data_IF_517871556221
#
_entry.id   IF_517871556221
#
_cell.length_a   1.000
_cell.length_b   1.000
_cell.length_c   1.000
_cell.angle_alpha   90.00
_cell.angle_beta   90.00
_cell.angle_gamma   90.00
#
_symmetry.space_group_name_H-M   'P 1'
#
loop_
_entity.id
_entity.type
_entity.pdbx_description
1 polymer ?
#
# COMPACT_ATOMS: atom_id res chain seq x y z
N UNK A 1 16.51 -31.20 -21.04
CA UNK A 1 17.46 -29.96 -20.84
C UNK A 1 16.46 -29.11 -20.34
N UNK A 2 16.29 -28.56 -19.07
CA UNK A 2 15.35 -27.47 -18.36
C UNK A 2 16.16 -26.62 -18.16
N UNK A 3 15.01 -25.39 -19.42
CA UNK A 3 15.33 -24.27 -19.67
C UNK A 3 14.63 -23.28 -18.38
N UNK A 4 15.83 -23.31 -17.51
CA UNK A 4 15.64 -22.50 -16.61
C UNK A 4 15.52 -20.63 -17.40
N UNK A 5 13.75 -20.36 -17.43
CA UNK A 5 13.28 -19.17 -17.63
C UNK A 5 13.96 -18.23 -16.94
N UNK A 6 14.76 -17.37 -17.84
CA UNK A 6 15.62 -16.05 -17.23
C UNK A 6 14.36 -14.99 -16.37
N UNK A 7 14.70 -14.57 -15.23
CA UNK A 7 14.02 -12.92 -14.85
C UNK A 7 13.87 -12.21 -15.52
N UNK A 8 12.64 -11.69 -16.23
CA UNK A 8 12.99 -10.60 -17.02
C UNK A 8 13.66 -9.29 -16.37
N UNK A 9 14.14 -8.80 -16.93
CA UNK A 9 15.18 -7.24 -16.03
C UNK A 9 14.19 -6.31 -15.56
N UNK A 10 13.38 -5.93 -14.74
CA UNK A 10 12.66 -4.75 -14.57
C UNK A 10 11.44 -5.07 -13.69
N UNK A 11 11.00 -6.20 -12.70
CA UNK A 11 9.62 -6.37 -12.05
C UNK A 11 9.95 -5.87 -11.21
N UNK A 12 9.80 -4.60 -10.31
CA UNK A 12 9.79 -3.84 -9.45
C UNK A 12 8.60 -4.92 -7.92
N UNK A 13 9.57 -5.60 -8.10
CA UNK A 13 8.64 -6.13 -6.67
C UNK A 13 8.32 -5.54 -5.59
N UNK A 14 7.17 -5.03 -5.38
CA UNK A 14 6.97 -4.09 -4.10
C UNK A 14 6.11 -5.25 -3.05
N UNK A 15 7.30 -5.01 -1.91
CA UNK A 15 7.14 -5.98 -0.97
C UNK A 15 6.16 -5.04 0.79
N UNK A 16 6.50 -3.60 0.32
CA UNK A 16 5.59 -2.83 1.54
C UNK A 16 4.85 -1.61 0.78
N UNK A 17 4.13 -0.86 2.06
CA UNK A 17 3.42 -0.03 1.43
C UNK A 17 3.45 0.74 2.46
N UNK A 18 3.60 2.12 2.37
CA UNK A 18 4.02 3.01 3.32
C UNK A 18 2.80 4.15 3.26
N UNK A 19 2.13 4.83 4.13
CA UNK A 19 1.30 5.85 3.78
C UNK A 19 1.46 6.95 4.59
N UNK A 20 1.30 8.31 4.78
CA UNK A 20 0.97 9.59 4.93
C UNK A 20 -0.42 9.21 5.71
N UNK A 21 -0.69 10.01 6.73
CA UNK A 21 -2.24 10.50 6.87
C UNK A 21 -3.02 11.09 7.01
N UNK A 22 -2.71 12.65 7.18
CA UNK A 22 -2.82 14.13 6.72
C UNK A 22 -2.64 13.91 5.59
N UNK A 23 -4.47 14.27 4.50
CA UNK A 23 -4.10 14.32 3.30
C UNK A 23 -4.46 13.09 2.44
N UNK A 24 -3.94 11.88 2.39
CA UNK A 24 -4.07 10.53 2.43
C UNK A 24 -5.30 10.17 2.54
N UNK A 25 -4.87 9.50 3.86
CA UNK A 25 -6.31 8.62 4.85
C UNK A 25 -7.17 9.56 5.38
N UNK A 26 -6.97 11.06 5.72
CA UNK A 26 -7.93 11.84 6.58
C UNK A 26 -7.57 13.23 5.87
N UNK A 27 -9.28 13.83 5.52
CA UNK A 27 -8.76 15.04 4.86
C UNK A 27 -9.67 15.30 3.75
N UNK A 28 -9.90 16.95 3.39
CA UNK A 28 -10.82 16.91 2.27
C UNK A 28 -10.26 15.57 0.75
N UNK A 29 -11.28 14.75 0.36
CA UNK A 29 -10.93 14.39 -0.76
C UNK A 29 -10.89 13.52 -0.34
N UNK A 30 -10.33 12.73 0.44
CA UNK A 30 -9.74 11.24 1.05
C UNK A 30 -11.01 10.38 0.85
N UNK A 31 -10.33 8.93 0.52
CA UNK A 31 -11.17 7.96 0.28
C UNK A 31 -10.57 6.93 1.49
N UNK A 32 -11.04 7.37 2.46
CA UNK A 32 -10.75 6.18 3.72
C UNK A 32 -11.06 4.72 3.87
N UNK A 33 -12.50 4.34 2.99
CA UNK A 33 -13.05 3.09 2.87
C UNK A 33 -12.06 2.61 1.61
N UNK A 34 -11.83 3.31 0.73
CA UNK A 34 -10.86 2.78 -0.96
C UNK A 34 -9.67 2.07 -0.34
N UNK A 35 -9.29 3.20 0.33
CA UNK A 35 -7.42 2.95 0.60
C UNK A 35 -7.66 2.03 1.90
N UNK A 36 -7.96 1.57 2.16
CA UNK A 36 -8.26 0.95 3.97
C UNK A 36 -8.45 -0.81 2.89
N UNK A 37 -9.17 -0.67 1.66
CA UNK A 37 -9.43 -1.95 1.26
C UNK A 37 -8.23 -2.03 0.56
N UNK A 38 -7.32 -1.01 -0.32
CA UNK A 38 -6.38 -1.59 -0.89
C UNK A 38 -4.82 -2.19 0.07
N UNK A 39 -4.93 -1.79 1.43
CA UNK A 39 -3.85 -1.90 2.93
C UNK A 39 -4.69 -3.19 3.16
N UNK A 40 -5.72 -3.46 2.91
CA UNK A 40 -6.20 -4.88 3.28
C UNK A 40 -5.80 -5.80 2.08
N UNK A 41 -6.02 -5.56 0.93
CA UNK A 41 -5.69 -6.60 -0.36
C UNK A 41 -4.07 -6.81 0.01
N UNK A 42 -3.64 -5.61 0.34
CA UNK A 42 -1.97 -5.62 0.33
C UNK A 42 -1.20 -7.09 1.31
N UNK A 43 -2.00 -6.29 2.52
CA UNK A 43 -1.67 -7.16 3.15
C UNK A 43 -2.00 -9.28 3.17
N UNK A 44 -2.92 -9.21 2.59
CA UNK A 44 -3.63 -10.70 2.26
C UNK A 44 -2.70 -10.97 1.10
N UNK A 45 -1.96 -10.34 0.07
CA UNK A 45 -0.65 -10.47 -0.80
C UNK A 45 0.44 -10.75 0.22
N UNK A 46 0.57 -10.57 1.52
CA UNK A 46 1.93 -10.42 2.24
C UNK A 46 2.51 -9.33 2.06
N UNK A 47 2.22 -8.60 1.58
CA UNK A 47 2.96 -6.85 1.44
C UNK A 47 2.84 -6.23 3.15
N UNK A 48 4.03 -6.24 3.83
CA UNK A 48 3.96 -4.95 4.84
C UNK A 48 3.80 -3.73 4.57
N UNK A 49 2.59 -3.75 5.57
CA UNK A 49 2.51 -2.46 5.50
C UNK A 49 2.27 -1.07 6.71
N UNK A 50 2.89 0.16 6.56
CA UNK A 50 2.87 1.17 7.65
C UNK A 50 2.21 2.54 7.17
N UNK A 51 2.40 3.17 8.58
CA UNK A 51 2.12 4.87 8.88
C UNK A 51 3.56 5.64 8.87
N UNK A 52 3.62 6.44 8.18
CA UNK A 52 4.84 7.34 8.97
C UNK A 52 4.31 8.74 8.40
N UNK A 53 4.14 9.53 10.04
CA UNK A 53 3.58 11.15 9.73
C UNK A 53 4.30 11.71 10.64
N UNK A 54 4.09 12.93 10.13
CA UNK A 54 4.68 14.35 10.82
C UNK A 54 3.46 14.41 11.82
N UNK A 55 3.43 13.96 12.63
CA UNK A 55 2.51 14.18 13.85
C UNK A 55 3.25 14.36 15.08
N UNK A 56 3.30 15.53 16.13
CA UNK A 56 3.57 15.53 17.24
C UNK A 56 3.94 14.65 18.36
N UNK A 57 3.07 13.26 18.08
CA UNK A 57 3.15 12.50 19.08
C UNK A 57 2.67 12.78 20.70
N UNK A 58 2.91 12.11 21.31
CA UNK A 58 2.19 12.80 23.04
C UNK A 58 0.75 11.85 22.70
N UNK A 59 0.17 12.35 24.28
CA UNK A 59 -1.10 10.87 24.15
C UNK A 59 -2.29 11.11 22.92
N UNK A 60 -2.36 12.62 22.92
CA UNK A 60 -3.69 12.99 22.14
C UNK A 60 -2.97 11.82 20.19
N UNK A 61 -2.12 11.35 19.96
CA UNK A 61 -1.37 10.78 18.90
C UNK A 61 -1.89 8.93 19.13
N UNK A 62 -2.28 8.72 20.26
CA UNK A 62 -2.82 6.97 20.53
C UNK A 62 -3.33 6.81 19.72
N UNK A 63 -4.64 7.19 19.21
CA UNK A 63 -5.36 6.40 18.29
C UNK A 63 -4.68 6.54 16.75
N UNK A 64 -3.82 7.03 16.07
CA UNK A 64 -2.61 6.97 15.30
C UNK A 64 -2.12 5.73 15.72
N UNK A 65 -1.75 5.19 16.71
CA UNK A 65 -0.66 4.21 17.22
C UNK A 65 -1.66 3.31 17.31
N UNK A 66 -2.90 3.20 17.67
CA UNK A 66 -3.85 2.21 17.44
C UNK A 66 -3.84 1.64 16.54
N UNK A 67 -3.98 2.37 15.04
CA UNK A 67 -4.22 1.99 13.68
C UNK A 67 -3.09 0.80 13.71
N UNK A 68 -1.92 0.59 13.80
CA UNK A 68 -0.95 -0.49 13.95
C UNK A 68 -0.95 -1.89 14.20
N UNK A 69 -0.14 -2.54 14.94
CA UNK A 69 -0.24 -4.43 15.48
C UNK A 69 -1.53 -4.97 14.58
N UNK A 70 -1.64 -4.08 13.36
CA UNK A 70 -2.54 -5.06 12.07
C UNK A 70 -3.73 -4.89 12.41
N UNK A 71 -4.23 -4.12 12.97
CA UNK A 71 -5.36 -3.24 13.23
C UNK A 71 -5.95 -2.89 11.47
N UNK A 72 -5.18 -2.00 10.88
CA UNK A 72 -4.85 -1.27 9.69
C UNK A 72 -3.73 -1.46 9.23
N UNK A 73 -2.76 -1.73 9.58
CA UNK A 73 -1.36 -1.21 9.34
C UNK A 73 -0.38 -2.42 10.45
N UNK A 74 0.87 -2.53 9.97
CA UNK A 74 1.94 -3.73 10.73
C UNK A 74 2.65 -3.26 11.86
N UNK A 75 2.60 -1.57 11.35
CA UNK A 75 3.58 -0.55 12.38
C UNK A 75 3.18 0.94 11.83
N UNK A 76 3.61 1.78 13.20
CA UNK A 76 3.16 3.06 12.48
C UNK A 76 4.40 3.91 13.14
N UNK A 77 4.88 4.66 12.56
CA UNK A 77 5.83 6.11 12.93
C UNK A 77 5.53 6.99 12.83
N UNK A 78 5.88 7.96 14.08
CA UNK A 78 5.24 9.10 14.33
C UNK A 78 6.27 10.24 14.86
N UNK A 79 6.78 11.08 13.85
CA UNK A 79 7.89 11.80 13.86
C UNK A 79 8.37 12.36 15.37
N UNK A 80 6.97 12.52 16.35
CA UNK A 80 7.20 13.08 17.46
C UNK A 80 7.44 11.71 18.42
N UNK A 81 7.71 10.40 18.23
CA UNK A 81 8.00 9.46 19.11
C UNK A 81 9.73 9.02 18.50
N UNK A 82 9.75 9.00 17.72
CA UNK A 82 11.12 8.64 17.03
C UNK A 82 12.07 10.17 16.62
N UNK A 83 11.94 11.37 16.80
CA UNK A 83 12.74 12.44 16.52
C UNK A 83 13.51 12.58 15.49
N UNK A 84 12.55 11.96 14.61
CA UNK A 84 13.07 12.55 13.08
C UNK A 84 11.92 12.94 12.17
N UNK A 85 11.66 12.94 10.83
CA UNK A 85 10.68 14.05 10.53
C UNK A 85 10.82 13.78 8.82
N UNK A 86 9.67 13.76 8.00
CA UNK A 86 9.46 14.14 6.74
C UNK A 86 9.93 15.21 6.12
N UNK A 87 10.57 15.67 5.34
CA UNK A 87 11.41 14.99 4.66
C UNK A 87 12.98 14.47 4.26
N UNK A 88 13.03 14.11 5.76
CA UNK A 88 14.29 13.96 6.33
C UNK A 88 14.82 12.10 5.83
N UNK A 89 15.86 11.59 5.34
CA UNK A 89 16.29 10.21 4.56
C UNK A 89 15.93 9.43 6.23
N UNK A 90 16.07 9.89 7.13
CA UNK A 90 15.90 8.76 8.45
C UNK A 90 14.56 8.44 8.94
N UNK A 91 13.75 9.16 8.43
CA UNK A 91 12.71 8.49 9.06
C UNK A 91 11.90 7.23 8.18
N UNK A 92 12.46 7.98 6.50
CA UNK A 92 12.11 6.85 5.64
C UNK A 92 12.59 5.01 6.10
N UNK A 93 14.18 5.29 6.21
CA UNK A 93 14.84 4.06 6.54
C UNK A 93 14.48 3.44 7.89
N UNK A 94 13.94 4.01 8.78
CA UNK A 94 13.21 3.75 10.11
C UNK A 94 12.04 3.28 9.32
N UNK A 95 11.30 3.24 8.84
CA UNK A 95 10.09 2.62 8.60
C UNK A 95 10.45 1.43 7.32
N UNK A 96 10.97 1.48 6.82
CA UNK A 96 11.38 0.21 6.05
C UNK A 96 12.04 -0.50 6.99
N UNK A 97 12.88 0.00 7.75
CA UNK A 97 14.01 -0.97 8.21
C UNK A 97 12.77 -1.75 9.74
N UNK A 98 11.27 -0.99 9.98
CA UNK A 98 10.85 -1.75 11.09
C UNK A 98 10.15 -2.66 10.13
N UNK A 99 9.67 -2.36 9.06
CA UNK A 99 9.05 -3.30 8.25
C UNK A 99 9.80 -4.79 7.64
N UNK A 100 10.95 -4.71 7.83
CA UNK A 100 12.16 -5.65 7.40
C UNK A 100 12.30 -5.74 6.37
N UNK A 101 11.99 -4.35 5.39
CA UNK A 101 12.45 -4.39 4.44
C UNK A 101 13.71 -3.26 3.99
N UNK A 102 14.05 -3.30 2.93
CA UNK A 102 14.87 -2.27 1.92
C UNK A 102 14.14 -1.15 1.34
N UNK A 103 14.70 0.02 1.63
CA UNK A 103 13.46 1.26 1.04
C UNK A 103 13.24 0.78 -0.63
N UNK A 104 14.34 0.57 -1.63
CA UNK A 104 13.88 -0.07 -2.61
C UNK A 104 12.82 -0.87 -2.95
N UNK A 105 12.03 -1.59 -1.86
CA UNK A 105 11.23 -2.88 -1.68
C UNK A 105 9.70 -1.89 -0.99
N UNK A 106 9.63 -0.63 -1.18
CA UNK A 106 8.46 0.09 -0.42
C UNK A 106 8.18 1.00 -1.82
N UNK A 107 6.94 0.92 -1.39
CA UNK A 107 6.18 2.63 -2.22
C UNK A 107 6.10 3.49 -1.24
N UNK A 108 5.77 4.30 -0.75
CA UNK A 108 5.43 5.19 -0.02
C UNK A 108 4.29 6.35 -0.76
N UNK A 109 3.21 6.56 0.18
CA UNK A 109 2.12 7.60 -0.82
C UNK A 109 2.07 8.85 0.08
N UNK A 110 2.44 10.28 0.00
CA UNK A 110 2.18 11.52 0.70
C UNK A 110 1.40 12.58 -0.35
N UNK A 111 0.67 13.08 0.34
CA UNK A 111 -0.03 14.11 0.02
C UNK A 111 0.81 15.90 -0.34
N UNK A 112 2.07 16.23 0.03
CA UNK A 112 3.06 16.96 -0.31
C UNK A 112 4.06 15.98 -0.91
N UNK A 113 4.62 16.92 -2.11
CA UNK A 113 5.51 16.46 -2.84
C UNK A 113 6.94 16.67 -2.61
N UNK A 114 7.12 17.57 -1.65
CA UNK A 114 8.77 17.37 -1.11
C UNK A 114 8.90 15.96 0.20
N UNK A 115 8.10 15.29 0.27
CA UNK A 115 8.00 13.86 1.34
C UNK A 115 8.04 12.81 0.19
N UNK A 116 7.33 13.12 -0.67
CA UNK A 116 7.26 12.32 -1.55
C UNK A 116 9.15 12.10 -2.53
N UNK A 117 9.21 13.10 -2.93
CA UNK A 117 10.43 13.35 -2.86
C UNK A 117 12.02 13.01 -1.66
N UNK A 118 11.65 13.25 -1.01
CA UNK A 118 12.27 12.54 0.59
C UNK A 118 12.13 10.99 0.38
N UNK A 119 11.34 10.43 0.63
CA UNK A 119 11.43 8.89 -0.39
C UNK A 119 11.77 8.31 -1.26
N UNK A 120 11.78 8.61 -2.28
CA UNK A 120 12.46 8.40 -4.00
C UNK A 120 14.29 8.94 -3.31
N UNK A 121 14.54 9.80 -2.55
CA UNK A 121 15.91 9.85 -2.42
C UNK A 121 16.58 8.94 -1.71
N UNK A 122 15.74 7.84 -1.31
CA UNK A 122 16.33 6.82 -0.68
C UNK A 122 15.69 5.57 -0.92
N UNK A 123 15.52 5.84 -2.22
CA UNK A 123 15.33 4.64 -3.14
C UNK A 123 13.51 4.09 -3.22
N UNK A 124 13.07 4.38 -2.78
CA UNK A 124 11.87 4.01 -2.44
C UNK A 124 10.76 4.70 -3.90
N UNK A 125 9.46 3.87 -3.76
CA UNK A 125 8.88 4.26 -5.36
C UNK A 125 7.99 5.11 -4.48
N UNK A 126 7.53 6.44 -4.90
CA UNK A 126 7.05 7.89 -4.54
C UNK A 126 5.77 7.57 -5.40
N UNK A 127 4.29 7.67 -4.49
CA UNK A 127 3.01 8.25 -5.13
C UNK A 127 2.74 8.98 -4.64
N UNK A 128 2.43 10.01 -5.40
CA UNK A 128 2.10 11.69 -4.91
C UNK A 128 0.39 11.76 -4.83
N UNK A 129 -0.07 11.40 -3.77
CA UNK A 129 -1.67 11.59 -3.40
C UNK A 129 -2.12 13.19 -4.13
N UNK A 130 -3.30 13.17 -4.95
CA UNK A 130 -4.00 14.38 -5.35
C UNK A 130 -5.27 13.95 -5.36
N UNK A 131 -5.65 12.79 -5.99
CA UNK A 131 -6.90 12.21 -6.01
C UNK A 131 -7.05 10.80 -5.27
N UNK A 132 -8.04 10.23 -4.48
CA UNK A 132 -7.97 8.89 -3.73
C UNK A 132 -8.33 8.48 -4.81
N UNK A 133 -9.01 8.06 -5.81
CA UNK A 133 -9.31 7.39 -7.23
C UNK A 133 -7.98 7.09 -8.01
N UNK A 134 -7.35 7.88 -8.30
CA UNK A 134 -5.67 8.30 -8.82
C UNK A 134 -5.30 7.12 -8.36
N UNK A 135 -4.73 7.84 -6.92
CA UNK A 135 -3.86 6.95 -6.13
C UNK A 135 -4.40 5.35 -6.03
N UNK A 136 -5.66 4.85 -5.62
CA UNK A 136 -6.07 3.49 -5.15
C UNK A 136 -5.75 2.89 -7.08
N UNK A 137 -5.73 3.32 -7.52
CA UNK A 137 -5.76 2.91 -9.08
C UNK A 137 -3.91 2.65 -9.42
N UNK A 138 -3.23 3.63 -9.14
CA UNK A 138 -2.01 3.57 -9.25
C UNK A 138 -1.25 2.29 -7.74
N UNK A 139 -1.65 2.70 -6.78
CA UNK A 139 -1.24 1.30 -5.88
C UNK A 139 -1.87 -0.08 -6.58
N UNK A 140 -3.00 0.06 -6.96
CA UNK A 140 -3.78 -1.67 -7.47
C UNK A 140 -2.59 -2.06 -7.98
N UNK A 141 -2.17 -1.16 -9.19
CA UNK A 141 -1.12 -1.44 -10.40
C UNK A 141 0.12 -1.96 -9.90
N UNK A 142 1.03 -1.13 -8.84
CA UNK A 142 1.80 -1.33 -8.14
C UNK A 142 2.04 -2.64 -7.04
N UNK A 143 1.28 -2.68 -6.57
CA UNK A 143 0.90 -3.77 -5.46
C UNK A 143 0.66 -5.04 -6.38
N UNK A 144 0.33 -4.91 -7.53
CA UNK A 144 -0.35 -6.47 -8.35
C UNK A 144 -1.64 -7.11 -7.39
N UNK A 145 -1.82 -5.88 -7.00
CA UNK A 145 -3.72 -7.00 -6.04
C UNK A 145 -4.70 -6.84 -6.56
N UNK A 146 -4.59 -6.36 -7.70
CA UNK A 146 -6.15 -6.83 -8.67
C UNK A 146 -6.21 -7.85 -9.16
N UNK A 147 -5.16 -8.90 -9.55
CA UNK A 147 -5.46 -10.26 -10.12
C UNK A 147 -6.31 -11.28 -9.13
N UNK A 148 -7.13 -11.36 -7.97
CA UNK A 148 -7.94 -12.05 -7.48
C UNK A 148 -9.18 -11.56 -7.69
N UNK A 149 -9.82 -10.78 -8.31
CA UNK A 149 -11.21 -10.41 -8.11
C UNK A 149 -12.13 -11.03 -9.88
N UNK A 150 -11.28 -11.44 -10.85
CA UNK A 150 -11.89 -12.16 -11.94
C UNK A 150 -11.27 -13.93 -12.19
N UNK A 151 -11.87 -14.79 -11.14
CA UNK A 151 -11.80 -16.16 -10.95
C UNK A 151 -13.52 -16.45 -10.51
N UNK A 152 -14.44 -15.74 -10.47
CA UNK A 152 -15.91 -16.50 -10.26
C UNK A 152 -16.60 -16.26 -12.07
N UNK A 153 -16.24 -16.87 -12.80
CA UNK A 153 -16.71 -17.13 -14.07
C UNK A 153 -18.18 -18.15 -13.56
N UNK A 154 -19.60 -17.72 -13.63
CA UNK A 154 -20.88 -18.16 -13.50
C UNK A 154 -20.47 -19.36 -14.46
N UNK A 155 -20.43 -20.60 -14.47
CA UNK A 155 -20.67 -21.42 -15.19
C UNK A 155 -22.30 -21.66 -15.44
N UNK A 156 -22.95 -20.81 -16.60
CA UNK A 156 -24.46 -21.38 -17.14
C UNK A 156 -24.40 -22.66 -17.31
N UNK A 157 -25.05 -23.65 -16.62
CA UNK A 157 -25.52 -24.74 -17.07
C UNK A 157 -26.32 -25.04 -18.15
N UNK A 158 -26.01 -25.57 -19.29
CA UNK A 158 -26.48 -25.77 -20.03
C UNK A 158 -28.03 -26.32 -19.61
N UNK A 159 -28.90 -26.10 -20.10
CA UNK A 159 -30.28 -26.94 -19.76
C UNK A 159 -29.96 -27.46 -20.89
N UNK A 160 -30.67 -29.14 -20.52
CA UNK A 160 -30.75 -30.02 -21.46
C UNK A 160 -32.12 -29.96 -22.35
N UNK A 161 -32.33 -29.59 -23.79
CA UNK A 161 -33.01 -29.34 -24.54
C UNK A 161 -34.21 -30.34 -24.10
N UNK A 162 -35.29 -30.53 -23.61
CA UNK A 162 -36.59 -31.37 -23.54
C UNK A 162 -36.81 -32.11 -25.25
N UNK A 163 -37.03 -33.32 -25.30
CA UNK A 163 -37.17 -33.83 -26.16
C UNK A 163 -38.98 -34.22 -25.97
N UNK A 164 -39.66 -33.45 -27.10
CA UNK A 164 -41.03 -33.95 -27.08
C UNK A 164 -41.09 -34.67 -28.74
N UNK A 165 -41.22 -35.90 -28.26
CA UNK A 165 -41.79 -36.25 -29.58
C UNK A 165 -43.44 -36.62 -28.82
N UNK A 166 -43.98 -35.87 -30.21
CA UNK A 166 -45.38 -36.56 -30.79
C UNK A 166 -45.51 -36.10 -32.03
#
# INVERSE_FOLDING_TARGET
>A
MSQRSRPHPNVILVRGLLLDVGGVLFGPGSDLDGLSAVVRRARSAGIATGIVSNDPGGADAQWLRDLGDGVLVDDVVLSGDVGMAKPDADIYLLAATRLGLRPADCVFVDDLEVNVRGAVDVGMVGVHHYDAADTIEELSILLDVDGAASSDGVALKDTPAGDQSW
#
